data_IF_467422441527
#
_entry.id   IF_467422441527
#
_cell.length_a   1.000
_cell.length_b   1.000
_cell.length_c   1.000
_cell.angle_alpha   90.00
_cell.angle_beta   90.00
_cell.angle_gamma   90.00
#
_symmetry.space_group_name_H-M   'P 1'
#
loop_
_entity.id
_entity.type
_entity.pdbx_description
1 polymer ?
#
# COMPACT_ATOMS: atom_id res chain seq x y z
N UNK A 1 19.99 8.01 -11.63
CA UNK A 1 21.41 8.22 -10.84
C UNK A 1 22.27 6.84 -10.14
N UNK A 2 23.27 6.79 -10.34
CA UNK A 2 24.23 5.93 -9.74
C UNK A 2 24.89 6.50 -8.81
N UNK A 3 25.06 6.47 -7.63
CA UNK A 3 25.60 6.37 -6.85
C UNK A 3 24.99 6.66 -5.27
N UNK A 4 26.14 7.32 -4.22
CA UNK A 4 25.52 7.11 -2.16
C UNK A 4 25.28 8.39 -2.01
N UNK A 5 24.29 8.78 -1.51
CA UNK A 5 24.76 10.03 -0.93
C UNK A 5 25.09 9.66 0.69
N UNK A 6 26.43 9.88 0.85
CA UNK A 6 27.17 9.83 2.35
C UNK A 6 26.36 11.01 3.89
N UNK A 7 25.65 12.00 2.99
CA UNK A 7 24.99 12.98 4.11
C UNK A 7 23.76 12.65 4.22
N UNK A 8 23.00 11.68 4.08
CA UNK A 8 21.99 10.92 3.86
C UNK A 8 21.56 9.29 3.99
N UNK A 9 22.88 8.99 3.84
CA UNK A 9 22.85 7.05 4.03
C UNK A 9 22.25 6.67 3.56
N UNK A 10 21.78 7.26 1.75
CA UNK A 10 20.34 6.44 1.22
C UNK A 10 21.77 6.91 -0.39
N UNK A 11 21.24 5.87 -1.01
CA UNK A 11 20.90 5.98 -2.81
C UNK A 11 20.63 6.92 -3.21
N UNK A 12 21.49 7.40 -4.59
CA UNK A 12 21.11 8.30 -5.01
C UNK A 12 19.50 8.36 -5.72
N UNK A 13 19.02 6.79 -5.86
CA UNK A 13 17.66 7.20 -6.27
C UNK A 13 16.91 7.24 -5.62
N UNK A 14 17.01 6.74 -4.20
CA UNK A 14 16.15 6.94 -3.19
C UNK A 14 16.14 8.27 -2.72
N UNK A 15 16.64 8.88 -2.73
CA UNK A 15 16.76 10.86 -2.76
C UNK A 15 15.96 11.26 -3.70
N UNK A 16 16.10 11.12 -5.54
CA UNK A 16 15.72 11.25 -6.18
C UNK A 16 14.15 10.84 -6.00
N UNK A 17 13.78 9.51 -5.51
CA UNK A 17 12.12 9.01 -5.27
C UNK A 17 11.40 9.84 -4.56
N UNK A 18 11.88 10.27 -3.41
CA UNK A 18 11.78 11.64 -1.85
C UNK A 18 11.27 13.02 -2.95
N UNK A 19 11.96 13.14 -3.57
CA UNK A 19 12.26 14.39 -4.20
C UNK A 19 11.00 14.49 -5.30
N UNK A 20 10.73 13.41 -5.78
CA UNK A 20 9.35 12.85 -6.42
C UNK A 20 7.88 13.00 -5.87
N UNK A 21 8.37 13.15 -4.82
CA UNK A 21 7.03 12.92 -4.21
C UNK A 21 6.95 11.43 -3.04
N UNK A 22 7.37 10.66 -3.20
CA UNK A 22 7.58 9.19 -3.29
C UNK A 22 7.47 8.94 -1.70
N UNK A 23 7.20 8.19 -0.80
CA UNK A 23 7.16 8.37 0.47
C UNK A 23 7.24 6.47 0.47
N UNK A 24 7.85 6.01 1.98
CA UNK A 24 7.93 4.94 2.02
C UNK A 24 6.39 4.56 3.58
N UNK A 25 6.35 3.38 3.63
CA UNK A 25 4.88 3.10 3.78
C UNK A 25 5.16 3.84 5.57
N UNK A 26 5.90 3.88 6.09
CA UNK A 26 5.84 4.12 7.70
C UNK A 26 5.74 6.00 7.61
N UNK A 27 5.94 6.75 6.05
CA UNK A 27 5.63 8.41 5.94
C UNK A 27 3.94 8.44 5.28
N UNK A 28 3.22 7.40 5.14
CA UNK A 28 2.04 7.82 4.45
C UNK A 28 1.25 8.11 6.08
N UNK A 29 0.79 9.61 5.49
CA UNK A 29 -0.13 10.04 6.82
C UNK A 29 -1.32 10.29 6.02
N UNK A 30 -2.30 11.15 6.94
CA UNK A 30 -3.59 11.21 6.40
C UNK A 30 -3.73 12.76 5.83
N UNK A 31 -2.72 13.56 5.58
CA UNK A 31 -2.09 14.82 4.94
C UNK A 31 -1.27 14.02 3.61
N UNK A 32 -1.06 13.64 3.57
CA UNK A 32 -0.52 13.27 2.54
C UNK A 32 -1.69 12.25 1.66
N UNK A 33 -2.41 11.19 1.72
CA UNK A 33 -3.33 11.21 1.31
C UNK A 33 -4.66 11.75 0.77
N UNK A 34 -5.11 12.98 1.61
CA UNK A 34 -5.90 13.74 1.73
C UNK A 34 -5.26 14.65 0.44
N UNK A 35 -3.87 15.07 0.35
CA UNK A 35 -3.34 16.16 -0.85
C UNK A 35 -3.26 15.67 -2.03
N UNK A 36 -3.69 14.07 -2.39
CA UNK A 36 -3.80 13.14 -3.25
C UNK A 36 -5.29 12.57 -3.63
N UNK A 37 -6.38 13.53 -2.88
CA UNK A 37 -8.08 12.88 -2.87
C UNK A 37 -8.01 11.68 -2.02
N UNK A 38 -7.44 11.13 -1.47
CA UNK A 38 -7.61 9.46 -0.97
C UNK A 38 -8.59 10.11 0.17
N UNK A 39 -9.57 9.80 0.33
CA UNK A 39 -10.49 9.89 1.95
C UNK A 39 -10.29 8.49 2.85
N UNK A 40 -9.50 7.30 2.68
CA UNK A 40 -9.69 6.68 2.79
C UNK A 40 -8.66 6.10 4.09
N UNK A 41 -9.31 5.93 5.39
CA UNK A 41 -8.26 5.66 6.17
C UNK A 41 -6.83 5.56 6.67
N UNK A 42 -6.17 6.31 7.24
CA UNK A 42 -4.64 5.77 6.44
C UNK A 42 -3.63 4.33 7.12
N UNK A 43 -4.48 3.94 8.49
CA UNK A 43 -4.66 2.53 8.87
C UNK A 43 -4.87 1.28 8.09
N UNK A 44 -6.03 1.75 6.83
CA UNK A 44 -6.53 0.79 5.99
C UNK A 44 -5.62 0.85 5.21
N UNK A 45 -5.45 1.69 4.42
CA UNK A 45 -4.38 1.59 3.31
C UNK A 45 -3.15 1.06 3.88
N UNK A 46 -2.52 1.47 5.38
CA UNK A 46 -1.16 0.61 5.70
C UNK A 46 -1.63 -1.11 5.76
N UNK A 47 -2.96 -1.83 5.89
CA UNK A 47 -3.37 -2.32 5.61
C UNK A 47 -2.96 -3.13 4.83
N UNK A 48 -3.83 -2.59 3.71
CA UNK A 48 -3.46 -3.06 2.11
C UNK A 48 -2.78 -2.64 1.89
N UNK A 49 -1.45 -2.32 1.48
CA UNK A 49 0.28 -2.07 1.55
C UNK A 49 0.83 -3.14 2.09
N UNK A 50 0.05 -3.87 3.75
CA UNK A 50 0.88 -4.92 4.82
C UNK A 50 0.23 -6.54 3.57
N UNK A 51 -0.71 -6.17 2.95
CA UNK A 51 -1.23 -7.49 2.46
C UNK A 51 -1.43 -7.43 1.27
N UNK A 52 -0.11 -6.29 0.10
CA UNK A 52 0.41 -6.40 -1.04
C UNK A 52 -0.73 -6.47 -1.73
N UNK A 53 -1.79 -5.42 -1.63
CA UNK A 53 -3.09 -5.11 -2.44
C UNK A 53 -3.16 -3.68 -2.96
N UNK A 54 -1.70 -2.64 -2.43
CA UNK A 54 -0.88 -1.44 -2.92
C UNK A 54 0.66 -1.82 -4.17
N UNK A 55 0.54 -1.71 -4.87
CA UNK A 55 1.65 -1.84 -5.22
C UNK A 55 2.65 -0.66 -5.17
N UNK A 56 4.14 -1.62 -4.52
CA UNK A 56 5.10 -0.07 -4.38
C UNK A 56 5.68 0.58 -6.37
N UNK A 57 5.67 2.21 -5.91
CA UNK A 57 6.26 2.65 -7.37
C UNK A 57 7.92 2.37 -7.74
N UNK A 58 8.52 2.03 -6.62
CA UNK A 58 9.52 1.83 -6.69
C UNK A 58 10.13 0.60 -5.36
N UNK A 59 11.46 0.47 -5.34
CA UNK A 59 12.11 -0.02 -4.37
C UNK A 59 13.61 -0.40 -4.26
N UNK A 60 14.05 -0.29 -3.53
CA UNK A 60 15.26 0.13 -2.79
C UNK A 60 15.97 -1.43 -2.13
N UNK A 61 17.25 -1.79 -2.30
CA UNK A 61 18.02 -2.43 -1.50
C UNK A 61 18.61 -1.62 -0.41
N UNK A 62 18.32 -1.65 1.14
CA UNK A 62 18.80 -1.00 1.99
C UNK A 62 19.93 -1.72 2.45
N UNK A 63 20.75 -0.88 2.52
CA UNK A 63 22.55 -2.09 3.52
C UNK A 63 23.20 -3.29 3.38
N UNK A 64 24.18 -3.63 3.59
CA UNK A 64 24.64 -5.00 3.44
C UNK A 64 23.79 -6.50 3.80
N UNK A 65 22.64 -6.02 4.64
CA UNK A 65 21.53 -7.11 4.62
C UNK A 65 20.58 -7.37 3.46
N UNK A 66 20.52 -6.44 2.36
CA UNK A 66 19.35 -6.69 1.64
C UNK A 66 18.24 -6.41 2.06
N UNK A 67 17.88 -5.50 2.74
CA UNK A 67 16.35 -5.32 3.29
C UNK A 67 16.05 -4.15 2.19
N UNK A 68 14.43 -4.87 1.49
CA UNK A 68 13.96 -3.86 0.84
C UNK A 68 13.17 -2.94 1.49
N UNK A 69 13.39 -1.73 0.97
CA UNK A 69 13.00 -0.99 1.11
C UNK A 69 11.79 0.02 -0.18
N UNK A 70 10.21 0.10 0.02
CA UNK A 70 9.25 -0.05 -1.02
C UNK A 70 9.19 1.47 -0.66
N UNK A 71 8.93 2.30 -1.58
CA UNK A 71 8.18 3.60 -1.92
C UNK A 71 6.85 3.44 -2.61
N UNK A 72 6.27 4.53 -1.92
CA UNK A 72 5.23 4.66 -2.63
C UNK A 72 4.32 6.02 -3.02
N UNK A 73 3.70 6.17 -4.14
CA UNK A 73 2.92 7.32 -4.96
C UNK A 73 1.69 7.40 -4.64
N UNK A 74 1.25 8.30 -4.79
CA UNK A 74 -0.33 8.97 -4.10
C UNK A 74 -1.02 8.69 -5.15
N UNK A 75 -0.67 8.61 -6.53
CA UNK A 75 -1.47 8.16 -7.95
C UNK A 75 -1.52 6.83 -8.26
N UNK A 76 -0.36 6.25 -7.92
CA UNK A 76 -0.62 4.81 -7.55
C UNK A 76 -1.24 3.97 -6.73
N UNK A 77 -1.49 4.68 -5.95
CA UNK A 77 -2.74 4.02 -4.63
C UNK A 77 -3.94 4.33 -4.90
N UNK A 78 -4.14 5.26 -5.61
CA UNK A 78 -5.53 5.74 -6.56
C UNK A 78 -6.13 4.86 -7.21
N UNK A 79 -5.07 4.49 -7.92
CA UNK A 79 -5.05 3.66 -9.36
C UNK A 79 -5.26 2.25 -8.75
N UNK A 80 -4.40 1.79 -7.61
CA UNK A 80 -4.82 0.56 -7.33
C UNK A 80 -6.68 0.31 -6.51
N UNK A 81 -6.51 1.91 -6.19
CA UNK A 81 -8.19 1.23 -4.62
C UNK A 81 -8.98 1.60 -6.10
N UNK A 82 -9.32 2.57 -7.06
CA UNK A 82 -9.87 2.38 -8.39
C UNK A 82 -9.80 0.44 -9.00
N UNK A 83 -8.81 0.16 -9.20
CA UNK A 83 -9.18 -1.22 -9.49
C UNK A 83 -9.55 -2.67 -8.39
N UNK A 84 -9.37 -1.99 -7.23
CA UNK A 84 -10.23 -2.70 -6.05
C UNK A 84 -11.59 -2.77 -6.09
N UNK A 85 -11.96 -1.48 -6.40
CA UNK A 85 -13.76 -1.50 -6.89
C UNK A 85 -13.90 -1.61 -8.08
N UNK A 86 -13.46 -1.47 -9.03
CA UNK A 86 -13.87 -2.38 -10.26
C UNK A 86 -14.34 -3.99 -10.06
N UNK A 87 -13.19 -4.63 -9.53
CA UNK A 87 -13.87 -5.61 -8.84
C UNK A 87 -14.39 -6.51 -7.88
N UNK A 88 -14.97 -5.14 -7.37
CA UNK A 88 -15.92 -5.46 -6.13
C UNK A 88 -15.29 -5.70 -5.05
N UNK A 89 -13.61 -5.68 -5.01
CA UNK A 89 -12.92 -6.02 -3.76
C UNK A 89 -13.24 -5.32 -2.21
N UNK A 90 -13.05 -3.94 -2.90
CA UNK A 90 -12.75 -2.17 -1.84
C UNK A 90 -14.36 -2.66 -0.74
N UNK A 91 -15.24 -3.06 -1.19
CA UNK A 91 -16.46 -2.53 -0.04
C UNK A 91 -16.09 -4.04 0.88
N UNK A 92 -15.40 -5.21 0.29
CA UNK A 92 -15.31 -6.62 0.66
C UNK A 92 -14.14 -6.33 2.02
N UNK A 93 -13.25 -5.39 1.47
CA UNK A 93 -12.23 -4.98 2.23
C UNK A 93 -12.31 -4.09 3.41
N UNK A 94 -12.83 -2.84 2.83
CA UNK A 94 -13.41 -2.23 4.24
C UNK A 94 -14.23 -2.89 5.24
N UNK A 95 -15.42 -4.24 4.78
CA UNK A 95 -15.53 -4.89 6.37
C UNK A 95 -15.13 -5.23 6.82
N UNK A 96 -14.04 -6.14 5.63
CA UNK A 96 -13.08 -7.34 7.00
C UNK A 96 -12.14 -6.64 7.48
N UNK A 97 -11.75 -5.27 7.11
CA UNK A 97 -11.27 -4.25 7.63
C UNK A 97 -11.73 -3.55 8.99
N UNK A 98 -12.71 -3.64 9.07
CA UNK A 98 -13.98 -3.22 10.25
C UNK A 98 -13.99 -4.10 11.34
N UNK A 99 -13.65 -5.64 11.30
CA UNK A 99 -13.50 -6.80 12.03
C UNK A 99 -12.15 -6.92 12.24
N UNK A 100 -12.15 -6.69 13.94
CA UNK A 100 -10.56 -6.65 14.31
C UNK A 100 -9.90 -7.91 14.09
N UNK A 101 -10.18 -8.95 14.04
CA UNK A 101 -10.02 -10.44 13.48
C UNK A 101 -8.75 -10.14 12.41
N UNK A 102 -9.01 -9.72 11.43
CA UNK A 102 -8.73 -9.64 9.87
C UNK A 102 -7.78 -8.36 9.72
N UNK A 103 -7.55 -7.56 10.71
CA UNK A 103 -6.48 -6.23 11.09
C UNK A 103 -5.34 -7.11 11.06
N UNK A 104 -4.72 -8.19 11.79
CA UNK A 104 -3.90 -9.03 12.54
C UNK A 104 -3.69 -10.04 11.44
N UNK A 105 -5.14 -10.74 11.05
CA UNK A 105 -4.62 -11.82 9.94
C UNK A 105 -3.47 -12.03 9.30
N UNK A 106 -3.06 -13.05 9.23
CA UNK A 106 -1.93 -13.16 8.27
C UNK A 106 -2.48 -13.00 6.36
N UNK A 107 -1.91 -12.49 5.58
CA UNK A 107 -1.71 -12.19 4.34
C UNK A 107 -2.22 -13.06 3.51
N UNK A 108 -2.40 -14.94 3.78
CA UNK A 108 -2.67 -15.58 2.97
C UNK A 108 -4.37 -15.78 3.27
N UNK A 109 -4.32 -15.63 4.55
CA UNK A 109 -5.86 -15.72 5.02
C UNK A 109 -6.87 -14.95 4.80
N UNK A 110 -6.13 -13.72 4.64
CA UNK A 110 -6.84 -12.55 4.31
C UNK A 110 -7.11 -12.77 2.82
N UNK A 111 -6.37 -12.92 2.08
CA UNK A 111 -6.59 -13.00 0.79
C UNK A 111 -7.99 -14.11 0.22
N UNK A 112 -7.76 -15.64 0.67
CA UNK A 112 -8.82 -16.26 0.77
C UNK A 112 -9.86 -15.69 1.44
N UNK A 113 -9.96 -15.14 2.36
CA UNK A 113 -11.68 -14.91 2.62
C UNK A 113 -11.79 -13.43 1.79
N UNK A 114 -10.85 -12.42 1.64
CA UNK A 114 -11.60 -11.57 0.46
C UNK A 114 -12.30 -12.33 -0.83
N UNK A 115 -11.32 -13.74 -1.23
CA UNK A 115 -11.87 -13.93 -2.04
C UNK A 115 -13.61 -14.38 -2.52
N UNK A 116 -13.96 -15.51 -0.99
CA UNK A 116 -14.63 -16.13 -0.77
C UNK A 116 -15.84 -14.96 -0.27
N UNK A 117 -15.67 -14.05 -0.12
CA UNK A 117 -16.83 -12.93 -0.17
C UNK A 117 -17.46 -12.60 -1.11
N UNK A 118 -16.15 -11.71 -1.93
CA UNK A 118 -16.43 -11.46 -3.02
C UNK A 118 -17.19 -12.16 -4.21
N UNK A 119 -16.70 -14.00 -3.98
CA UNK A 119 -17.67 -15.12 -4.70
C UNK A 119 -19.05 -14.84 -4.33
N UNK A 120 -19.05 -14.76 -2.99
CA UNK A 120 -20.63 -14.86 -2.06
C UNK A 120 -21.54 -13.79 -3.24
N UNK A 121 -20.93 -12.40 -2.18
CA UNK A 121 -22.07 -11.40 -3.04
C UNK A 121 -21.80 -11.37 -4.50
N UNK A 122 -21.40 -12.07 -5.60
CA UNK A 122 -21.30 -12.29 -6.83
C UNK A 122 -22.70 -13.11 -7.10
N UNK A 123 -22.83 -14.32 -6.07
CA UNK A 123 -24.07 -15.06 -6.58
C UNK A 123 -25.23 -14.62 -5.93
N UNK A 124 -25.51 -13.72 -4.93
CA UNK A 124 -26.65 -12.83 -4.40
C UNK A 124 -27.18 -11.95 -5.66
N UNK A 125 -26.35 -11.51 -6.83
CA UNK A 125 -26.76 -10.76 -8.10
C UNK A 125 -27.78 -11.37 -9.18
#
# INVERSE_FOLDING_TARGET
>A
MAGYNMMMWKSNNAVAAEREGMVVASKITKKWLADAGITEPVMFIKWLVRIGLISEAEWHHTSKFYNRVNYYRAEDIVEDLKRLNEYGRLAVLRQMFSEPQWRKAHTEAIRWEMIHRVNAAKDEV
#
